data_IF_730193137767
#
_entry.id   IF_730193137767
#
_cell.length_a   1.000
_cell.length_b   1.000
_cell.length_c   1.000
_cell.angle_alpha   90.00
_cell.angle_beta   90.00
_cell.angle_gamma   90.00
#
_symmetry.space_group_name_H-M   'P 1'
#
loop_
_entity.id
_entity.type
_entity.pdbx_description
1 polymer ?
#
# COMPACT_ATOMS: atom_id res chain seq x y z
N UNK A 1 3.51 3.63 -10.70
CA UNK A 1 4.50 4.35 -11.51
C UNK A 1 4.86 5.67 -10.83
N UNK A 2 4.37 6.83 -11.28
CA UNK A 2 4.66 8.10 -10.62
C UNK A 2 4.09 8.13 -9.20
N UNK A 3 4.72 8.92 -8.33
CA UNK A 3 4.31 9.26 -6.99
C UNK A 3 4.17 10.78 -6.88
N UNK A 4 5.32 11.44 -6.85
CA UNK A 4 5.65 12.61 -6.05
C UNK A 4 5.26 12.38 -4.62
N UNK A 5 3.97 12.34 -4.36
CA UNK A 5 3.37 12.41 -3.02
C UNK A 5 3.92 11.26 -2.17
N UNK A 6 3.85 10.05 -2.70
CA UNK A 6 4.24 8.82 -2.02
C UNK A 6 5.74 8.66 -1.81
N UNK A 7 6.59 9.45 -2.48
CA UNK A 7 7.99 9.57 -2.15
C UNK A 7 8.31 10.87 -1.39
N UNK A 8 7.35 11.80 -1.34
CA UNK A 8 7.52 13.16 -0.84
C UNK A 8 7.35 13.23 0.68
N UNK A 9 6.64 12.30 1.30
CA UNK A 9 6.58 12.19 2.73
C UNK A 9 7.99 11.99 3.32
N UNK A 10 8.17 12.22 4.62
CA UNK A 10 9.46 12.01 5.26
C UNK A 10 9.63 10.52 5.58
N UNK A 11 10.83 10.02 5.86
CA UNK A 11 11.08 8.57 6.01
C UNK A 11 10.19 7.92 7.07
N UNK A 12 9.76 8.70 8.07
CA UNK A 12 8.88 8.30 9.16
C UNK A 12 7.41 8.27 8.74
N UNK A 13 6.97 9.23 7.93
CA UNK A 13 5.64 9.24 7.32
C UNK A 13 5.53 8.15 6.26
N UNK A 14 6.53 8.03 5.38
CA UNK A 14 6.58 7.13 4.25
C UNK A 14 6.32 5.72 4.75
N UNK A 15 7.13 5.21 5.69
CA UNK A 15 6.88 3.92 6.30
C UNK A 15 5.46 3.86 6.81
N UNK A 16 5.01 4.83 7.59
CA UNK A 16 3.73 4.77 8.26
C UNK A 16 2.53 4.80 7.32
N UNK A 17 2.76 5.12 6.04
CA UNK A 17 1.70 5.16 5.02
C UNK A 17 1.79 3.91 4.17
N UNK A 18 3.00 3.58 3.75
CA UNK A 18 3.24 2.51 2.81
C UNK A 18 3.09 1.17 3.54
N UNK A 19 3.42 1.14 4.84
CA UNK A 19 3.05 0.05 5.71
C UNK A 19 1.52 -0.13 5.70
N UNK A 20 0.77 0.97 5.75
CA UNK A 20 -0.67 0.97 5.95
C UNK A 20 -1.36 0.27 4.79
N UNK A 21 -1.02 0.63 3.55
CA UNK A 21 -1.43 -0.04 2.35
C UNK A 21 -1.02 -1.51 2.45
N UNK A 22 0.27 -1.84 2.54
CA UNK A 22 0.69 -3.25 2.63
C UNK A 22 -0.14 -4.05 3.64
N UNK A 23 -0.30 -3.59 4.89
CA UNK A 23 -1.17 -4.27 5.85
C UNK A 23 -2.59 -4.33 5.31
N UNK A 24 -3.21 -3.19 4.96
CA UNK A 24 -4.60 -3.04 4.61
C UNK A 24 -5.04 -4.13 3.66
N UNK A 25 -4.30 -4.37 2.58
CA UNK A 25 -4.70 -5.41 1.65
C UNK A 25 -4.85 -6.75 2.36
N UNK A 26 -3.83 -7.12 3.12
CA UNK A 26 -3.82 -8.37 3.86
C UNK A 26 -4.90 -8.40 4.94
N UNK A 27 -5.30 -7.25 5.50
CA UNK A 27 -6.27 -7.22 6.61
C UNK A 27 -7.68 -7.26 6.05
N UNK A 28 -7.87 -6.60 4.91
CA UNK A 28 -9.12 -6.57 4.20
C UNK A 28 -9.46 -7.97 3.72
N UNK A 29 -8.53 -8.68 3.06
CA UNK A 29 -8.78 -10.08 2.73
C UNK A 29 -9.12 -10.91 3.97
N UNK A 30 -8.46 -10.62 5.10
CA UNK A 30 -8.74 -11.23 6.39
C UNK A 30 -10.14 -10.86 6.90
N UNK A 31 -10.73 -9.72 6.53
CA UNK A 31 -12.01 -9.29 7.05
C UNK A 31 -13.09 -10.03 6.28
N UNK A 32 -12.88 -10.25 4.99
CA UNK A 32 -13.77 -10.99 4.12
C UNK A 32 -13.80 -12.46 4.55
N UNK A 33 -12.61 -13.05 4.64
CA UNK A 33 -12.35 -14.43 5.03
C UNK A 33 -12.95 -14.76 6.39
N UNK A 34 -13.19 -13.75 7.24
CA UNK A 34 -14.09 -13.85 8.35
C UNK A 34 -15.54 -13.63 7.91
N UNK A 35 -15.90 -12.38 7.64
CA UNK A 35 -17.20 -11.99 7.13
C UNK A 35 -17.59 -10.58 7.56
N UNK A 36 -16.68 -9.62 7.36
CA UNK A 36 -16.77 -8.24 7.79
C UNK A 36 -16.70 -7.34 6.56
N UNK A 37 -15.59 -7.42 5.82
CA UNK A 37 -15.42 -6.76 4.53
C UNK A 37 -16.45 -7.32 3.54
N UNK A 38 -16.98 -6.49 2.63
CA UNK A 38 -17.99 -6.90 1.65
C UNK A 38 -17.81 -6.28 0.26
N UNK A 39 -17.15 -5.11 0.14
CA UNK A 39 -16.89 -4.47 -1.15
C UNK A 39 -15.60 -5.01 -1.76
N UNK A 40 -15.67 -5.94 -2.71
CA UNK A 40 -14.50 -6.55 -3.27
C UNK A 40 -13.81 -5.70 -4.35
N UNK A 41 -14.53 -4.77 -4.98
CA UNK A 41 -13.91 -3.79 -5.87
C UNK A 41 -12.90 -2.97 -5.08
N UNK A 42 -13.22 -2.62 -3.83
CA UNK A 42 -12.34 -1.82 -2.98
C UNK A 42 -11.06 -2.61 -2.77
N UNK A 43 -11.12 -3.90 -2.39
CA UNK A 43 -9.92 -4.73 -2.30
C UNK A 43 -9.12 -4.65 -3.61
N UNK A 44 -9.77 -4.78 -4.78
CA UNK A 44 -9.11 -4.92 -6.07
C UNK A 44 -8.35 -3.67 -6.49
N UNK A 45 -8.92 -2.50 -6.19
CA UNK A 45 -8.33 -1.18 -6.26
C UNK A 45 -7.21 -1.08 -5.23
N UNK A 46 -7.46 -1.57 -4.02
CA UNK A 46 -6.52 -1.49 -2.94
C UNK A 46 -5.27 -2.24 -3.36
N UNK A 47 -5.34 -3.42 -3.99
CA UNK A 47 -4.19 -4.14 -4.54
C UNK A 47 -3.36 -3.31 -5.51
N UNK A 48 -3.98 -2.54 -6.42
CA UNK A 48 -3.21 -1.83 -7.45
C UNK A 48 -2.25 -0.90 -6.75
N UNK A 49 -2.79 -0.20 -5.77
CA UNK A 49 -2.12 0.84 -5.04
C UNK A 49 -1.26 0.22 -3.95
N UNK A 50 -1.65 -0.89 -3.32
CA UNK A 50 -0.75 -1.66 -2.48
C UNK A 50 0.47 -1.96 -3.29
N UNK A 51 0.30 -2.48 -4.50
CA UNK A 51 1.41 -2.86 -5.30
C UNK A 51 2.25 -1.63 -5.60
N UNK A 52 1.68 -0.51 -6.08
CA UNK A 52 2.42 0.71 -6.30
C UNK A 52 3.15 1.22 -5.05
N UNK A 53 2.43 1.45 -3.98
CA UNK A 53 2.95 1.85 -2.67
C UNK A 53 4.03 0.91 -2.14
N UNK A 54 3.77 -0.39 -2.00
CA UNK A 54 4.74 -1.31 -1.42
C UNK A 54 5.95 -1.46 -2.36
N UNK A 55 5.77 -1.27 -3.67
CA UNK A 55 6.85 -1.06 -4.62
C UNK A 55 7.62 0.20 -4.30
N UNK A 56 6.96 1.35 -4.04
CA UNK A 56 7.66 2.60 -3.70
C UNK A 56 8.62 2.31 -2.56
N UNK A 57 8.16 1.65 -1.49
CA UNK A 57 9.03 1.30 -0.38
C UNK A 57 10.22 0.49 -0.92
N UNK A 58 9.98 -0.58 -1.69
CA UNK A 58 11.06 -1.38 -2.30
C UNK A 58 12.05 -0.49 -3.03
N UNK A 59 11.58 0.33 -3.98
CA UNK A 59 12.38 1.22 -4.81
C UNK A 59 13.26 2.11 -3.90
N UNK A 60 12.71 2.58 -2.78
CA UNK A 60 13.41 3.43 -1.83
C UNK A 60 14.49 2.66 -1.06
N UNK A 61 14.31 1.35 -0.85
CA UNK A 61 15.29 0.49 -0.20
C UNK A 61 16.58 0.47 -1.05
N UNK A 62 16.53 0.11 -2.34
CA UNK A 62 17.75 -0.18 -3.07
C UNK A 62 18.53 1.06 -3.50
N UNK A 63 17.86 2.22 -3.62
CA UNK A 63 18.45 3.39 -4.23
C UNK A 63 17.71 3.88 -5.47
N UNK A 64 16.59 3.27 -5.87
CA UNK A 64 15.84 3.65 -7.05
C UNK A 64 15.07 4.96 -6.80
N UNK A 65 14.86 5.35 -5.53
CA UNK A 65 14.10 6.54 -5.12
C UNK A 65 14.84 7.28 -4.00
N UNK A 66 16.14 7.47 -4.22
CA UNK A 66 17.14 8.07 -3.35
C UNK A 66 16.76 7.91 -1.89
#
# INVERSE_FOLDING_TARGET
MKASELRNYTDEELKNLLEEKKRQLMELRFQLAMGQLKNTSLIKLTKRDIARIKTILRERELGIRR
#
